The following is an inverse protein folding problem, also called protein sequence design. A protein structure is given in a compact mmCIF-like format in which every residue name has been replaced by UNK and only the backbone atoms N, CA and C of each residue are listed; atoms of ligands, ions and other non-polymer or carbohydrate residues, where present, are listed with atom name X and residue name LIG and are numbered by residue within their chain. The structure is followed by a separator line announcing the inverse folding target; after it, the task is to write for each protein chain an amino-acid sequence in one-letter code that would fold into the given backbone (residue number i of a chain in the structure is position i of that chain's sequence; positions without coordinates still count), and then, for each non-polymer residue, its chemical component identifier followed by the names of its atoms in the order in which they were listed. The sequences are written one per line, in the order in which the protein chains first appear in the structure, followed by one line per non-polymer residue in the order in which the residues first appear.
data_IF_565023365820
#
_entry.id   IF_565023365820
#
_cell.length_a   1.000
_cell.length_b   1.000
_cell.length_c   1.000
_cell.angle_alpha   90.00
_cell.angle_beta   90.00
_cell.angle_gamma   90.00
#
_symmetry.space_group_name_H-M   'P 1'
#
loop_
_entity.id
_entity.type
_entity.pdbx_description
1 polymer ?
#
# COMPACT_ATOMS: atom_id res chain seq x y z
N UNK A 1 5.79 21.66 -10.39
CA UNK A 1 7.12 21.87 -10.23
C UNK A 1 7.65 22.61 -11.28
N UNK A 2 8.78 23.13 -11.65
CA UNK A 2 9.74 22.86 -13.19
C UNK A 2 10.20 21.80 -12.84
N UNK A 3 10.78 20.72 -13.99
CA UNK A 3 11.34 19.57 -14.19
C UNK A 3 13.58 19.88 -13.71
N UNK A 4 13.60 21.38 -14.28
CA UNK A 4 14.64 21.26 -13.89
C UNK A 4 15.20 21.90 -12.66
N UNK A 5 14.10 21.89 -12.03
CA UNK A 5 14.50 22.69 -10.14
C UNK A 5 14.27 21.35 -9.80
N UNK A 6 13.34 20.29 -9.45
CA UNK A 6 13.52 19.08 -9.64
C UNK A 6 14.77 18.31 -9.55
N UNK A 7 15.26 18.21 -10.72
CA UNK A 7 16.54 17.57 -11.30
C UNK A 7 18.00 18.31 -9.94
N UNK A 8 18.05 19.49 -10.04
CA UNK A 8 18.55 20.53 -9.09
C UNK A 8 18.86 19.83 -7.55
N UNK A 9 17.41 19.68 -7.27
CA UNK A 9 16.83 19.51 -5.63
C UNK A 9 17.47 17.53 -5.57
N UNK A 10 17.14 16.71 -6.68
CA UNK A 10 17.72 15.06 -6.63
C UNK A 10 19.11 15.60 -6.53
N UNK A 11 19.49 16.01 -7.01
CA UNK A 11 21.33 16.34 -7.12
C UNK A 11 21.80 16.39 -5.47
N UNK A 12 21.64 17.56 -5.12
CA UNK A 12 21.41 17.76 -3.64
C UNK A 12 20.89 17.14 -2.91
N UNK A 13 20.00 15.93 -2.85
CA UNK A 13 19.34 14.73 -2.13
C UNK A 13 20.27 13.03 -2.17
N UNK A 14 21.21 13.62 -3.22
CA UNK A 14 22.33 12.80 -3.68
C UNK A 14 23.58 12.61 -2.81
N UNK A 15 23.56 13.74 -3.32
CA UNK A 15 25.02 14.75 -2.16
C UNK A 15 25.35 14.54 -0.89
N UNK A 16 23.81 14.15 -0.17
CA UNK A 16 22.57 14.49 0.89
C UNK A 16 23.12 15.87 1.89
N UNK A 17 23.05 17.08 1.15
CA UNK A 17 22.90 18.32 1.43
C UNK A 17 22.07 18.94 1.15
N UNK A 18 20.77 18.74 0.30
CA UNK A 18 19.17 19.11 1.14
C UNK A 18 18.96 19.09 2.12
N UNK A 19 18.08 20.02 2.51
CA UNK A 19 17.31 20.31 3.97
C UNK A 19 16.06 19.68 3.78
N UNK A 20 15.88 19.27 5.16
CA UNK A 20 14.20 18.81 5.24
C UNK A 20 13.41 19.50 4.39
N UNK A 21 13.39 20.25 4.35
CA UNK A 21 12.14 20.91 3.22
C UNK A 21 12.47 20.95 2.14
N UNK A 22 13.84 20.80 1.14
CA UNK A 22 14.11 20.59 0.11
C UNK A 22 13.37 19.37 -0.03
N UNK A 23 13.64 18.30 0.99
CA UNK A 23 13.62 16.52 0.65
C UNK A 23 11.81 16.85 0.76
N UNK A 24 10.97 17.30 1.52
CA UNK A 24 9.37 17.41 1.73
C UNK A 24 9.04 18.04 0.33
N UNK A 25 9.62 18.83 -0.29
CA UNK A 25 9.58 19.72 -1.76
C UNK A 25 9.31 18.47 -3.05
N UNK A 26 10.61 17.67 -2.82
CA UNK A 26 10.73 16.24 -3.60
C UNK A 26 9.89 14.89 -3.66
N UNK A 27 9.21 14.85 -2.09
CA UNK A 27 8.55 14.20 -2.05
C UNK A 27 6.75 14.40 -2.31
N UNK A 28 6.77 15.83 -2.19
CA UNK A 28 5.00 16.44 -2.52
C UNK A 28 5.38 16.04 -4.35
N UNK A 29 6.52 16.73 -4.85
CA UNK A 29 6.25 16.76 -6.47
C UNK A 29 6.31 15.01 -6.91
N UNK A 30 7.04 14.11 -5.91
CA UNK A 30 7.03 12.69 -6.56
C UNK A 30 5.63 11.71 -6.37
N UNK A 31 4.28 12.62 -5.14
CA UNK A 31 3.84 11.99 -5.12
C UNK A 31 2.43 12.56 -5.92
N UNK A 32 2.69 13.97 -6.17
CA UNK A 32 1.84 14.06 -7.25
C UNK A 32 1.64 13.31 -8.41
N UNK A 33 0.63 13.92 -9.07
CA UNK A 33 -0.08 13.26 -10.39
C UNK A 33 1.02 13.68 -11.80
N UNK A 34 1.23 14.80 -11.27
CA UNK A 34 2.28 15.60 -12.68
C UNK A 34 3.60 15.47 -12.43
N UNK A 35 4.50 13.98 -12.49
CA UNK A 35 6.21 13.58 -12.54
C UNK A 35 6.05 13.91 -14.02
N UNK A 36 7.23 14.60 -14.17
CA UNK A 36 8.39 14.28 -15.85
C UNK A 36 8.21 13.07 -15.93
N UNK A 37 8.41 12.34 -17.48
CA UNK A 37 8.46 11.15 -17.71
C UNK A 37 9.64 10.59 -17.40
N UNK A 38 10.70 11.36 -17.62
CA UNK A 38 12.57 11.10 -17.46
C UNK A 38 12.46 11.13 -15.61
N UNK A 39 11.71 11.66 -15.00
CA UNK A 39 12.30 11.68 -13.82
C UNK A 39 11.18 10.28 -13.06
N UNK A 40 9.95 9.38 -14.02
CA UNK A 40 9.25 8.72 -13.29
C UNK A 40 10.37 7.67 -12.56
N UNK A 41 11.17 7.19 -12.62
CA UNK A 41 12.32 6.07 -12.26
C UNK A 41 12.85 6.07 -10.95
N UNK A 42 12.88 7.53 -10.54
CA UNK A 42 13.07 8.05 -8.88
C UNK A 42 11.61 8.43 -7.91
N UNK A 43 10.73 8.18 -8.78
CA UNK A 43 9.41 8.33 -7.58
C UNK A 43 9.30 7.16 -6.64
N UNK A 44 9.58 5.74 -6.73
CA UNK A 44 9.83 4.75 -5.81
C UNK A 44 10.89 5.66 -4.56
N UNK A 45 11.45 6.48 -4.68
CA UNK A 45 12.70 6.80 -3.53
C UNK A 45 11.47 7.26 -3.06
N UNK A 46 10.62 7.95 -3.31
CA UNK A 46 9.66 8.51 -2.43
C UNK A 46 7.84 8.08 -2.52
N UNK A 47 7.83 7.40 -2.88
CA UNK A 47 6.34 6.39 -2.94
C UNK A 47 6.42 5.43 -1.34
N UNK A 48 7.08 5.47 -0.54
CA UNK A 48 7.47 4.19 0.56
C UNK A 48 6.17 4.48 1.53
N UNK A 49 4.87 5.85 1.50
CA UNK A 49 4.25 5.95 2.62
C UNK A 49 2.87 5.79 1.66
N UNK A 50 2.31 5.76 0.47
CA UNK A 50 1.52 5.94 -0.29
C UNK A 50 0.88 4.05 -0.38
N UNK A 51 1.87 3.68 0.14
CA UNK A 51 1.05 1.78 -0.10
C UNK A 51 0.43 1.39 0.64
N UNK A 52 0.65 2.41 2.04
CA UNK A 52 -0.11 1.98 3.45
C UNK A 52 -1.39 2.55 3.79
N UNK A 53 -1.99 3.83 2.67
CA UNK A 53 -3.57 4.12 2.47
C UNK A 53 -4.24 3.04 1.80
N UNK A 54 -4.14 2.33 1.35
CA UNK A 54 -4.82 1.01 0.44
C UNK A 54 -5.21 -0.06 1.36
N UNK A 55 -4.36 -0.23 2.47
CA UNK A 55 -4.55 -1.99 2.91
C UNK A 55 -5.93 -1.60 4.17
N UNK A 56 -5.99 -0.30 4.30
CA UNK A 56 -7.17 -0.58 5.49
C UNK A 56 -8.60 -0.30 5.12
N UNK A 57 -8.68 -0.95 3.87
CA UNK A 57 -10.58 -0.87 3.51
C UNK A 57 -10.93 -2.22 2.92
N UNK A 58 -10.61 -3.03 3.74
CA UNK A 58 -11.05 -4.20 3.13
C UNK A 58 -11.22 -5.75 3.84
N UNK A 59 -11.31 -5.18 4.75
CA UNK A 59 -11.75 -6.33 5.44
C UNK A 59 -13.14 -6.37 6.21
N UNK A 60 -14.39 -6.50 4.83
CA UNK A 60 -15.80 -7.08 4.95
C UNK A 60 -15.64 -8.58 5.89
N UNK A 61 -15.43 -7.85 7.43
CA UNK A 61 -15.61 -8.80 8.56
C UNK A 61 -17.28 -9.35 8.12
N UNK A 62 -17.50 -9.91 7.58
CA UNK A 62 -18.71 -11.06 7.58
C UNK A 62 -19.12 -11.21 9.37
N UNK A 63 -20.46 -10.87 9.85
CA UNK A 63 -20.84 -11.13 11.18
C UNK A 63 -20.97 -12.39 11.19
N UNK A 64 -20.46 -12.67 12.48
CA UNK A 64 -20.58 -13.85 13.03
C UNK A 64 -21.44 -15.27 12.43
N UNK A 65 -22.60 -14.32 12.61
CA UNK A 65 -24.07 -15.30 12.23
C UNK A 65 -23.98 -16.02 10.71
N UNK A 66 -23.84 -15.32 10.04
CA UNK A 66 -23.14 -15.31 7.97
C UNK A 66 -22.02 -16.85 8.04
N UNK A 67 -21.18 -16.40 8.61
CA UNK A 67 -19.54 -17.37 9.36
C UNK A 67 -20.37 -18.88 9.56
N UNK A 68 -21.05 -18.52 10.82
CA UNK A 68 -21.58 -19.69 11.01
C UNK A 68 -22.47 -20.65 10.64
N UNK A 69 -23.30 -19.86 9.51
CA UNK A 69 -24.46 -20.60 8.91
C UNK A 69 -23.59 -21.49 7.36
N UNK A 70 -22.60 -20.82 7.03
CA UNK A 70 -21.63 -21.60 6.11
C UNK A 70 -21.10 -22.88 6.20
N UNK A 71 -20.72 -22.97 7.50
CA UNK A 71 -19.81 -23.90 8.13
C UNK A 71 -20.76 -25.29 8.29
N UNK A 72 -22.08 -24.64 8.64
CA UNK A 72 -23.12 -25.82 8.72
C UNK A 72 -23.55 -26.43 7.72
N UNK A 73 -23.60 -26.07 6.54
CA UNK A 73 -23.87 -26.76 5.34
C UNK A 73 -22.75 -27.79 4.97
N UNK A 74 -21.49 -27.89 5.25
CA UNK A 74 -20.24 -29.02 4.87
C UNK A 74 -20.20 -29.83 6.16
N UNK A 75 -21.16 -29.83 7.03
CA UNK A 75 -21.21 -31.80 7.97
C UNK A 75 -22.45 -32.25 7.24
N UNK A 76 -21.89 -32.57 6.43
CA UNK A 76 -22.63 -33.90 5.67
C UNK A 76 -21.75 -35.29 5.46
N UNK A 77 -20.86 -35.56 6.31
CA UNK A 77 -20.14 -37.10 6.04
C UNK A 77 -19.23 -37.52 7.20
N UNK A 78 -20.19 -37.62 8.92
CA UNK A 78 -19.84 -37.75 9.97
C UNK A 78 -20.39 -39.27 10.80
N UNK A 79 -21.33 -39.55 10.30
CA UNK A 79 -22.62 -40.57 10.23
C UNK A 79 -21.91 -41.75 11.00
N UNK A 80 -21.02 -42.19 11.20
CA UNK A 80 -20.31 -43.63 10.92
C UNK A 80 -19.49 -44.55 12.41
N UNK A 81 -19.11 -43.33 12.87
CA UNK A 81 -18.08 -43.41 14.30
C UNK A 81 -18.37 -43.62 15.53
N UNK A 82 -20.02 -43.42 15.87
CA UNK A 82 -20.21 -43.39 17.30
C UNK A 82 -21.07 -44.37 18.06
N UNK A 83 -21.78 -45.23 16.77
CA UNK A 83 -22.54 -45.92 17.80
C UNK A 83 -22.24 -47.57 16.96
N UNK A 84 -20.88 -48.10 17.96
CA UNK A 84 -20.67 -49.39 17.96
C UNK A 84 -20.33 -49.22 19.49
N UNK A 85 -20.79 -49.79 20.56
CA UNK A 85 -20.72 -50.15 22.01
C UNK A 85 -21.91 -50.89 22.38
#
# INVERSE_FOLDING_TARGET
MESDKVEGLLEKYFQRVATLAQEKELQDYFLSQDVASHLQQFASLFDYFAVEKEQYNKHEILPFEVIMAQNMNKKGNLGGFLLRL
#
